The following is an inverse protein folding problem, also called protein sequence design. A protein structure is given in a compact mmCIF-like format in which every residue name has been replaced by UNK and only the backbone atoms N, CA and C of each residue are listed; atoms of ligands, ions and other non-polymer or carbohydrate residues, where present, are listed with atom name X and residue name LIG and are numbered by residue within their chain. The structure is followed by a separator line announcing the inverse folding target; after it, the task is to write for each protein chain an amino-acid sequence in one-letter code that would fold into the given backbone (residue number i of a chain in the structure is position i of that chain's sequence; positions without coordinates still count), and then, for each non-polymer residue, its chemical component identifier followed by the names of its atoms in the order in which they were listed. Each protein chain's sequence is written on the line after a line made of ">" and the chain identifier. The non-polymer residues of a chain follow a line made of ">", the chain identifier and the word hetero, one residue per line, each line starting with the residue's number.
data_IF_514337972334
#
_entry.id   IF_514337972334
#
_cell.length_a   1.000
_cell.length_b   1.000
_cell.length_c   1.000
_cell.angle_alpha   90.00
_cell.angle_beta   90.00
_cell.angle_gamma   90.00
#
_symmetry.space_group_name_H-M   'P 1'
#
loop_
_entity.id
_entity.type
_entity.pdbx_description
1 polymer ?
#
# COMPACT_ATOMS: atom_id res chain seq x y z
N UNK A 1 7.93 -9.34 10.49
CA UNK A 1 7.84 -11.43 10.56
C UNK A 1 6.49 -11.35 9.04
N UNK A 2 7.35 -11.66 7.63
CA UNK A 2 6.56 -11.73 7.04
C UNK A 2 6.23 -13.08 6.98
N UNK A 3 4.63 -13.87 6.56
CA UNK A 3 4.15 -15.07 7.12
C UNK A 3 4.15 -15.83 5.92
N UNK A 4 5.01 -15.44 5.01
CA UNK A 4 5.25 -16.43 4.04
C UNK A 4 6.58 -16.21 3.45
N UNK A 5 7.44 -17.28 3.17
CA UNK A 5 8.88 -17.24 2.76
C UNK A 5 9.63 -16.84 1.50
N UNK A 6 7.92 -17.07 0.51
CA UNK A 6 8.19 -17.01 -1.02
C UNK A 6 7.00 -15.74 -1.66
N UNK A 7 6.74 -14.62 -0.61
CA UNK A 7 5.58 -13.45 -1.16
C UNK A 7 6.77 -12.54 -2.08
N UNK A 8 5.84 -11.94 -3.22
CA UNK A 8 5.91 -11.36 -4.01
C UNK A 8 6.03 -9.94 -3.16
N UNK A 9 7.04 -8.84 -3.06
CA UNK A 9 6.67 -8.24 -2.29
C UNK A 9 7.09 -6.97 -3.50
N UNK A 10 5.91 -6.18 -3.74
CA UNK A 10 6.06 -4.82 -4.26
C UNK A 10 6.46 -3.47 -3.21
N UNK A 11 6.99 -2.31 -3.50
CA UNK A 11 7.43 -1.37 -2.83
C UNK A 11 7.48 -0.27 -3.53
N UNK A 12 7.00 0.93 -3.34
CA UNK A 12 7.36 2.39 -4.08
C UNK A 12 6.65 3.48 -2.77
N UNK A 13 7.18 4.47 -3.38
CA UNK A 13 7.07 5.66 -2.47
C UNK A 13 8.90 5.85 -2.08
N UNK A 14 9.00 7.11 -1.63
CA UNK A 14 10.36 7.60 -1.58
C UNK A 14 11.25 7.02 -0.18
N UNK A 15 10.31 7.32 0.66
CA UNK A 15 11.05 6.54 1.75
C UNK A 15 10.61 5.50 2.07
N UNK A 16 9.93 4.67 1.91
CA UNK A 16 9.06 3.79 1.95
C UNK A 16 9.51 2.54 0.95
N UNK A 17 10.00 2.99 -0.29
CA UNK A 17 11.09 2.22 -0.90
C UNK A 17 12.17 2.17 -0.20
N UNK A 18 13.02 3.09 -0.78
CA UNK A 18 14.49 2.99 0.02
C UNK A 18 14.60 2.51 1.37
N UNK A 19 13.64 2.59 2.55
CA UNK A 19 14.06 2.25 3.88
C UNK A 19 13.63 0.57 3.12
N UNK A 20 12.26 -0.11 2.72
CA UNK A 20 12.08 -0.87 2.42
C UNK A 20 13.12 -1.98 1.61
N UNK A 21 13.82 -1.41 0.81
CA UNK A 21 15.21 -2.52 0.16
C UNK A 21 15.85 -3.20 1.45
N UNK A 22 16.01 -1.92 2.47
CA UNK A 22 16.98 -2.37 3.74
C UNK A 22 16.26 -3.46 4.47
N UNK A 23 14.93 -3.15 4.55
CA UNK A 23 14.10 -4.25 6.13
C UNK A 23 13.33 -5.04 5.44
N UNK A 24 12.92 -5.18 4.29
CA UNK A 24 11.78 -5.89 3.96
C UNK A 24 12.44 -7.18 2.81
N UNK A 25 12.91 -7.77 3.53
CA UNK A 25 13.98 -8.92 3.44
C UNK A 25 13.18 -10.30 2.28
N UNK A 26 13.33 -10.16 0.79
CA UNK A 26 13.03 -11.28 0.11
C UNK A 26 13.65 -12.42 -0.14
N UNK A 27 13.72 -13.54 0.60
CA UNK A 27 14.59 -14.57 0.16
C UNK A 27 14.65 -15.57 -1.12
N UNK A 28 13.82 -15.45 -1.98
CA UNK A 28 14.17 -15.88 -3.38
C UNK A 28 14.49 -14.86 -4.68
N UNK A 29 15.22 -15.11 -5.77
CA UNK A 29 15.07 -14.16 -6.71
C UNK A 29 14.10 -13.50 -7.18
N UNK A 30 13.93 -12.59 -7.83
CA UNK A 30 12.64 -11.66 -8.59
C UNK A 30 11.47 -12.20 -7.83
N UNK A 31 11.46 -11.96 -6.28
CA UNK A 31 10.59 -11.72 -5.44
C UNK A 31 10.47 -10.58 -4.85
N UNK A 32 10.91 -9.07 -5.73
CA UNK A 32 11.12 -7.73 -5.52
C UNK A 32 10.76 -6.45 -6.26
N UNK A 33 9.87 -6.59 -6.67
CA UNK A 33 9.15 -5.12 -7.55
C UNK A 33 9.18 -3.85 -6.99
N UNK A 34 10.24 -3.21 -7.84
CA UNK A 34 10.15 -1.51 -7.09
C UNK A 34 10.42 -0.56 -8.28
N UNK A 35 10.24 0.93 -8.21
CA UNK A 35 10.13 1.93 -9.36
C UNK A 35 12.19 1.80 -10.25
N UNK A 36 12.43 1.04 -9.20
CA UNK A 36 14.23 1.20 -10.15
C UNK A 36 14.85 2.19 -9.71
N UNK A 37 15.80 2.07 -10.75
CA UNK A 37 16.51 3.65 -10.85
C UNK A 37 15.45 4.98 -11.37
N UNK A 38 14.68 4.68 -12.45
CA UNK A 38 13.75 6.18 -12.46
C UNK A 38 12.81 6.73 -11.26
N UNK A 39 12.55 5.78 -10.10
CA UNK A 39 11.74 6.58 -8.70
C UNK A 39 10.58 6.52 -9.34
N UNK A 40 9.40 6.27 -10.47
CA UNK A 40 8.57 6.82 -10.62
C UNK A 40 7.16 6.65 -9.57
N UNK A 41 6.44 7.39 -9.07
CA UNK A 41 5.13 7.21 -8.34
C UNK A 41 4.26 7.05 -9.11
N UNK A 42 3.12 5.74 -8.55
CA UNK A 42 2.29 5.25 -9.06
C UNK A 42 2.34 3.92 -9.65
N UNK A 43 3.85 3.09 -9.99
CA UNK A 43 3.68 2.28 -10.54
C UNK A 43 3.48 0.64 -9.50
N UNK A 44 3.60 1.21 -8.19
CA UNK A 44 3.11 -0.41 -7.44
C UNK A 44 2.26 -0.85 -7.04
N UNK A 45 1.29 0.04 -7.59
CA UNK A 45 0.02 -0.98 -7.21
C UNK A 45 -0.53 -1.65 -8.95
N UNK A 46 0.01 -1.06 -9.98
CA UNK A 46 0.51 -1.76 -11.41
C UNK A 46 0.89 -3.06 -11.27
N UNK A 47 2.06 -3.52 -10.70
CA UNK A 47 2.86 -4.20 -10.19
C UNK A 47 2.51 -5.62 -9.87
N UNK A 48 1.97 -4.80 -8.25
CA UNK A 48 0.97 -5.86 -7.49
C UNK A 48 -0.20 -6.44 -8.08
N UNK A 49 -0.89 -5.45 -9.43
CA UNK A 49 -1.72 -6.72 -10.33
C UNK A 49 -1.48 -7.78 -11.27
N UNK A 50 0.03 -6.99 -11.78
CA UNK A 50 0.78 -8.13 -13.01
C UNK A 50 1.32 -8.90 -12.20
N UNK A 51 2.12 -8.95 -10.79
CA UNK A 51 2.85 -9.96 -10.07
C UNK A 51 0.96 -11.03 -9.76
N UNK A 52 0.26 -10.31 -8.78
CA UNK A 52 -1.01 -10.94 -8.61
C UNK A 52 -1.66 -12.22 -10.08
N UNK A 53 -1.66 -11.89 -11.27
CA UNK A 53 -2.18 -12.48 -12.22
C UNK A 53 -1.24 -13.25 -12.58
N UNK A 54 0.36 -12.94 -12.21
CA UNK A 54 1.12 -14.08 -12.58
C UNK A 54 0.79 -15.33 -12.18
N UNK A 55 1.49 -15.02 -10.17
CA UNK A 55 0.76 -15.77 -9.64
C UNK A 55 -0.96 -16.75 -9.42
N UNK A 56 -1.42 -16.12 -10.12
CA UNK A 56 -3.18 -17.15 -10.07
C UNK A 56 -2.83 -17.70 -11.41
N UNK A 57 -1.74 -17.79 -11.91
CA UNK A 57 -1.93 -18.57 -13.41
C UNK A 57 -0.82 -19.87 -13.38
N UNK A 58 0.37 -19.24 -12.38
CA UNK A 58 1.44 -20.46 -12.14
C UNK A 58 1.67 -20.39 -10.94
N UNK A 59 1.84 -19.79 -10.22
CA UNK A 59 2.42 -20.16 -8.60
C UNK A 59 0.78 -19.61 -7.79
N UNK A 60 -0.28 -20.68 -7.81
CA UNK A 60 -1.52 -20.22 -6.85
C UNK A 60 -1.46 -20.11 -5.19
N UNK A 61 -0.12 -20.64 -4.93
CA UNK A 61 0.08 -20.50 -3.82
C UNK A 61 0.65 -19.35 -2.93
N UNK A 62 1.10 -18.63 -3.94
CA UNK A 62 2.28 -17.59 -3.75
C UNK A 62 1.54 -16.29 -3.42
N UNK A 63 1.55 -15.49 -2.57
CA UNK A 63 1.04 -13.97 -2.64
C UNK A 63 2.02 -12.84 -2.87
N UNK A 64 1.19 -11.60 -2.99
CA UNK A 64 1.60 -10.24 -2.65
C UNK A 64 1.34 -9.32 -1.69
N UNK A 65 2.28 -8.92 -1.37
CA UNK A 65 2.46 -7.92 -0.43
C UNK A 65 2.96 -6.20 -1.25
N UNK A 66 1.87 -5.16 -0.96
CA UNK A 66 2.40 -3.99 -2.03
C UNK A 66 2.53 -3.16 -0.42
N UNK A 67 3.59 -2.31 -0.65
CA UNK A 67 3.94 -1.68 0.59
C UNK A 67 4.70 -0.26 0.04
N UNK A 68 3.12 0.74 0.33
CA UNK A 68 3.36 1.96 -0.70
C UNK A 68 3.88 3.26 0.43
N UNK A 69 4.07 4.39 -0.26
CA UNK A 69 4.13 5.60 0.77
C UNK A 69 2.61 5.94 0.34
N UNK A 70 1.88 6.57 1.27
CA UNK A 70 0.64 7.52 1.11
C UNK A 70 0.49 8.07 -0.43
N UNK A 71 1.41 8.92 -0.79
CA UNK A 71 1.77 9.93 -2.12
C UNK A 71 1.82 9.08 -3.15
N UNK A 72 2.67 7.64 -3.07
CA UNK A 72 2.65 6.64 -4.11
C UNK A 72 1.04 5.91 -4.38
N UNK A 73 0.93 5.80 -3.15
CA UNK A 73 -0.54 5.12 -2.97
C UNK A 73 -1.73 6.14 -3.82
N UNK A 74 -1.72 7.56 -3.67
CA UNK A 74 -2.47 8.64 -3.96
C UNK A 74 -2.26 8.56 -5.34
N UNK A 75 -1.21 8.41 -6.41
CA UNK A 75 -1.37 8.39 -7.79
C UNK A 75 -1.51 7.26 -8.09
N UNK A 76 -2.04 6.05 -7.44
CA UNK A 76 -2.64 4.76 -8.21
C UNK A 76 -3.75 4.50 -7.29
N UNK A 77 -4.43 4.69 -6.40
CA UNK A 77 -5.43 4.31 -5.81
C UNK A 77 -6.82 3.62 -6.03
N UNK A 78 -7.14 4.16 -7.47
CA UNK A 78 -7.92 3.70 -7.99
C UNK A 78 -7.84 1.89 -8.66
N UNK A 79 -6.44 1.90 -8.84
CA UNK A 79 -6.45 0.37 -8.92
C UNK A 79 -6.74 -0.56 -7.86
N UNK A 80 -7.38 -0.35 -7.21
CA UNK A 80 -7.90 -0.88 -6.19
C UNK A 80 -9.33 -1.50 -6.06
N UNK A 81 -9.88 -0.86 -7.77
CA UNK A 81 -11.16 -1.08 -7.72
C UNK A 81 -10.94 -2.54 -8.91
N UNK A 82 -10.03 -2.37 -9.80
CA UNK A 82 -9.16 -3.47 -10.88
C UNK A 82 -8.89 -4.24 -10.04
N UNK A 83 -8.61 -4.24 -8.64
CA UNK A 83 -7.84 -5.54 -7.84
C UNK A 83 -9.54 -6.10 -7.38
N UNK A 84 -10.06 -5.56 -7.04
CA UNK A 84 -11.68 -5.87 -6.45
C UNK A 84 -12.15 -6.63 -7.22
N UNK A 85 -12.55 -5.69 -8.82
CA UNK A 85 -12.85 -6.48 -9.89
C UNK A 85 -12.21 -8.28 -10.81
N UNK A 86 -11.50 -7.83 -10.57
CA UNK A 86 -10.85 -9.36 -10.85
C UNK A 86 -9.91 -10.17 -9.71
N UNK A 87 -11.00 -9.49 -8.28
CA UNK A 87 -10.79 -10.65 -7.35
C UNK A 87 -9.40 -11.00 -7.16
N UNK A 88 -8.25 -10.20 -7.56
CA UNK A 88 -7.09 -10.44 -7.20
C UNK A 88 -6.77 -9.93 -5.67
N UNK A 89 -6.13 -11.30 -4.83
CA UNK A 89 -5.90 -11.10 -3.63
C UNK A 89 -4.16 -10.36 -3.21
N UNK A 90 -4.32 -9.68 -3.28
CA UNK A 90 -3.57 -8.93 -3.29
C UNK A 90 -3.42 -7.78 -1.29
N UNK A 91 -2.04 -8.05 -0.56
CA UNK A 91 -2.53 -7.14 0.54
C UNK A 91 -1.84 -5.76 0.40
N UNK A 92 -2.19 -4.36 0.51
CA UNK A 92 -2.07 -3.61 0.28
C UNK A 92 -1.38 -2.72 2.16
N UNK A 93 0.04 -2.38 2.23
CA UNK A 93 0.19 -1.72 3.45
C UNK A 93 0.46 -0.17 2.71
N UNK A 94 -0.34 0.72 2.99
CA UNK A 94 0.01 2.25 2.92
C UNK A 94 0.51 2.98 4.50
N UNK A 95 1.78 3.72 4.04
CA UNK A 95 2.92 3.85 5.08
C UNK A 95 2.20 5.29 5.12
N UNK A 96 1.84 5.82 6.44
CA UNK A 96 0.68 7.55 6.04
C UNK A 96 1.61 8.17 6.65
N UNK A 97 2.42 9.05 6.39
CA UNK A 97 3.55 9.73 7.05
C UNK A 97 3.06 11.42 6.36
N UNK A 98 1.87 11.87 5.92
CA UNK A 98 0.97 12.61 5.33
C UNK A 98 2.22 13.33 4.23
N UNK A 99 2.41 13.13 3.46
CA UNK A 99 3.25 13.34 2.10
C UNK A 99 4.28 12.48 1.69
N UNK A 100 5.11 13.49 0.32
CA UNK A 100 6.36 12.74 0.61
C UNK A 100 7.48 13.15 1.21
N UNK A 101 8.16 12.43 1.68
CA UNK A 101 9.35 12.16 2.76
C UNK A 101 8.41 13.00 4.32
N UNK A 102 7.45 13.30 4.18
CA UNK A 102 6.91 13.83 5.17
C UNK A 102 6.03 14.62 5.11
N UNK A 103 4.69 14.89 5.74
CA UNK A 103 4.30 16.22 6.03
C UNK A 103 3.96 16.59 6.99
N UNK A 104 3.47 17.38 7.30
CA UNK A 104 3.29 18.63 8.69
C UNK A 104 1.94 17.95 9.72
N UNK A 105 2.51 18.30 11.45
CA UNK A 105 1.57 17.32 12.15
C UNK A 105 -0.26 17.97 12.11
N UNK A 106 -0.73 17.48 13.23
CA UNK A 106 -1.80 18.14 13.39
C UNK A 106 -1.74 19.45 13.54
N UNK A 107 -1.27 19.56 13.97
CA UNK A 107 -1.34 21.23 15.13
C UNK A 107 -0.72 22.23 13.79
N UNK A 108 0.03 22.17 13.25
CA UNK A 108 0.38 22.72 11.82
C UNK A 108 -0.87 22.93 10.84
N UNK A 109 -1.17 21.19 10.42
CA UNK A 109 -2.26 21.71 9.77
C UNK A 109 -3.47 22.02 9.85
N UNK A 110 -4.05 22.02 11.17
CA UNK A 110 -5.02 23.14 11.71
C UNK A 110 -4.95 24.47 10.94
N UNK A 111 -3.66 25.48 11.87
CA UNK A 111 -3.24 26.50 11.20
C UNK A 111 -3.04 26.48 9.60
N UNK A 112 -2.86 25.84 8.86
CA UNK A 112 -2.67 25.89 7.56
C UNK A 112 -3.89 26.25 6.92
N UNK A 113 -4.91 25.17 7.32
CA UNK A 113 -6.54 24.94 7.06
C UNK A 113 -6.96 26.31 6.73
N UNK A 114 -6.88 27.31 7.98
CA UNK A 114 -7.18 28.54 8.60
C UNK A 114 -7.04 29.57 7.52
N UNK A 115 -6.12 29.41 6.65
CA UNK A 115 -5.75 30.41 5.67
C UNK A 115 -6.61 30.57 4.83
N UNK A 116 -7.02 31.61 3.93
CA UNK A 116 -7.76 32.19 3.24
C UNK A 116 -6.98 31.91 1.73
N UNK A 117 -6.29 32.09 1.93
CA UNK A 117 -5.14 30.59 0.56
C UNK A 117 -4.57 29.70 0.59
N UNK A 118 -4.92 28.68 0.80
CA UNK A 118 -4.35 27.17 0.62
C UNK A 118 -3.42 27.22 0.08
N UNK A 119 -2.93 27.61 -1.23
CA UNK A 119 -2.33 27.28 -2.44
C UNK A 119 -1.16 28.20 -2.23
N UNK A 120 -0.86 28.65 -1.19
CA UNK A 120 0.60 29.37 -0.87
C UNK A 120 1.11 28.93 0.59
N UNK A 121 0.38 28.16 1.59
CA UNK A 121 0.75 27.86 2.68
C UNK A 121 0.94 26.34 2.75
N UNK A 122 0.22 25.74 1.89
CA UNK A 122 0.35 24.04 1.86
C UNK A 122 1.61 23.68 1.19
N UNK A 123 3.16 23.31 1.75
CA UNK A 123 3.64 22.59 0.77
C UNK A 123 3.33 21.62 -0.42
N UNK A 124 4.13 21.93 -1.24
CA UNK A 124 3.53 20.67 -2.47
C UNK A 124 4.11 18.99 -2.54
N UNK A 125 4.63 19.44 -1.21
CA UNK A 125 4.95 17.63 -0.44
C UNK A 125 3.90 17.27 -0.07
N UNK A 126 3.50 18.16 0.96
CA UNK A 126 2.53 17.91 1.83
C UNK A 126 1.10 16.86 1.51
N UNK A 127 0.46 15.92 1.86
CA UNK A 127 -0.74 15.33 2.24
C UNK A 127 -1.54 15.35 3.31
N UNK A 128 -2.91 15.77 3.23
CA UNK A 128 -3.86 15.73 4.46
C UNK A 128 -3.50 14.93 5.26
N UNK A 129 -3.41 15.44 6.68
CA UNK A 129 -3.19 14.31 8.24
C UNK A 129 -4.08 13.52 8.50
N UNK A 130 -3.59 12.74 8.50
CA UNK A 130 -4.19 11.48 9.02
C UNK A 130 -5.27 10.59 8.28
N UNK A 131 -5.38 10.47 6.77
CA UNK A 131 -6.09 10.03 5.78
C UNK A 131 -6.24 8.68 6.13
N UNK A 132 -7.43 8.26 5.61
CA UNK A 132 -7.83 7.06 6.10
C UNK A 132 -8.26 6.35 4.89
N UNK A 133 -7.05 5.84 3.90
CA UNK A 133 -7.06 5.49 2.91
C UNK A 133 -7.84 4.13 2.77
N UNK A 134 -7.91 2.96 4.00
CA UNK A 134 -8.51 2.02 4.45
C UNK A 134 -9.81 1.99 4.01
N UNK A 135 -10.65 3.40 3.92
CA UNK A 135 -12.44 3.22 3.78
C UNK A 135 -12.44 3.01 2.10
N UNK A 136 -11.08 3.41 0.92
CA UNK A 136 -11.68 3.04 -0.44
C UNK A 136 -12.13 1.38 -0.42
N UNK A 137 -11.61 0.74 0.85
CA UNK A 137 -12.63 -0.74 0.55
C UNK A 137 -14.05 -0.61 1.22
N UNK A 138 -14.51 0.01 1.95
CA UNK A 138 -15.91 0.21 1.94
C UNK A 138 -16.68 0.24 0.78
N UNK A 139 -16.26 0.80 -0.19
CA UNK A 139 -17.09 1.31 -1.51
C UNK A 139 -17.40 -0.30 -2.19
N UNK A 140 -16.78 -1.20 -1.89
CA UNK A 140 -16.81 -2.69 -2.25
C UNK A 140 -17.15 -3.40 -1.30
N UNK A 141 -17.76 -3.29 0.09
CA UNK A 141 -18.03 -3.71 1.19
C UNK A 141 -17.35 -4.61 1.64
N UNK A 142 -16.18 -4.40 1.45
CA UNK A 142 -14.90 -4.99 2.18
C UNK A 142 -14.53 -4.06 3.62
N UNK A 143 -13.77 -4.54 4.33
CA UNK A 143 -13.24 -3.82 5.62
C UNK A 143 -11.43 -3.83 5.09
N UNK A 144 -10.97 -2.36 5.11
CA UNK A 144 -9.60 -2.10 6.00
C UNK A 144 -9.16 -2.08 7.10
N UNK A 145 -8.20 -1.71 7.56
CA UNK A 145 -7.49 -1.45 8.90
C UNK A 145 -6.73 -0.45 9.02
N UNK A 146 -6.69 0.39 9.88
CA UNK A 146 -6.51 1.82 10.08
C UNK A 146 -5.38 1.51 11.13
N UNK A 147 -3.83 1.53 11.66
CA UNK A 147 -2.90 1.33 12.38
C UNK A 147 -1.97 2.61 12.35
N UNK A 148 -2.19 2.30 14.15
CA UNK A 148 -1.42 3.82 14.57
C UNK A 148 -0.19 3.25 15.71
N UNK A 149 -0.15 1.41 15.90
CA UNK A 149 0.89 0.98 16.47
C UNK A 149 1.18 -0.12 15.42
N UNK A 150 2.72 -0.82 15.88
CA UNK A 150 3.11 -1.57 15.44
C UNK A 150 2.45 -3.42 15.30
N UNK A 151 1.94 -3.38 16.80
CA UNK A 151 1.02 -4.37 16.94
C UNK A 151 -0.22 -4.61 16.25
N UNK A 152 -0.91 -3.35 16.21
CA UNK A 152 -2.46 -3.55 15.24
C UNK A 152 -1.54 -3.47 14.00
N UNK A 153 -0.38 -3.36 13.38
CA UNK A 153 -0.24 -3.64 11.83
C UNK A 153 0.29 -5.26 12.04
N UNK A 154 0.92 -5.70 12.45
CA UNK A 154 0.88 -7.03 12.75
C UNK A 154 0.11 -7.95 12.77
N UNK A 155 -0.98 -7.77 13.40
CA UNK A 155 -3.06 -8.06 13.64
C UNK A 155 -3.32 -7.92 12.82
N UNK A 156 -3.23 -6.62 11.35
CA UNK A 156 -4.20 -6.36 10.50
C UNK A 156 -3.51 -6.80 9.39
N UNK A 157 -2.28 -7.48 8.83
CA UNK A 157 -1.25 -8.06 8.31
C UNK A 157 -1.81 -9.56 8.06
N UNK A 158 -2.10 -10.06 9.71
CA UNK A 158 -2.39 -11.33 9.18
C UNK A 158 -4.06 -11.58 8.80
N UNK A 159 -4.69 -10.90 9.54
CA UNK A 159 -6.33 -10.54 9.09
C UNK A 159 -6.34 -10.67 7.41
N UNK A 160 -5.52 -10.16 7.04
CA UNK A 160 -5.55 -9.34 5.45
C UNK A 160 -5.30 -10.69 4.64
N UNK A 161 -3.79 -11.41 4.98
CA UNK A 161 -3.57 -12.55 4.37
C UNK A 161 -4.50 -13.86 4.90
N UNK A 162 -5.14 -13.86 5.79
CA UNK A 162 -6.03 -15.10 6.40
C UNK A 162 -7.28 -14.69 5.30
N UNK A 163 -7.69 -13.63 5.24
CA UNK A 163 -8.79 -13.52 4.16
C UNK A 163 -8.77 -13.55 2.68
N UNK A 164 -7.81 -13.27 2.39
CA UNK A 164 -7.21 -13.36 1.22
C UNK A 164 -6.81 -15.37 0.42
N UNK A 165 -6.79 -16.15 1.91
CA UNK A 165 -6.69 -17.44 1.50
C UNK A 165 -8.03 -18.06 1.37
N UNK A 166 -9.50 -17.35 2.19
CA UNK A 166 -10.47 -18.02 2.09
C UNK A 166 -11.16 -17.39 0.58
N UNK A 167 -10.99 -16.54 0.24
CA UNK A 167 -11.63 -16.20 -1.28
C UNK A 167 -10.54 -16.69 -2.02
N UNK A 168 -9.55 -17.36 -1.90
CA UNK A 168 -9.33 -18.69 -3.05
C UNK A 168 -10.12 -19.15 -3.15
N UNK A 169 -10.60 -20.40 -1.61
CA UNK A 169 -11.57 -21.33 -1.70
C UNK A 169 -13.01 -21.19 -1.90
N UNK A 170 -13.22 -19.70 -2.08
CA UNK A 170 -15.04 -19.58 -2.04
C UNK A 170 -15.26 -19.66 -3.68
N UNK A 171 -14.58 -19.72 -4.69
CA UNK A 171 -15.12 -20.53 -6.05
C UNK A 171 -15.87 -21.78 -6.34
N UNK A 172 -16.88 -21.53 -5.66
CA UNK A 172 -18.54 -22.35 -6.08
C UNK A 172 -19.10 -21.49 -5.70
#
# INVERSE_FOLDING_TARGET
>A
MCLFTDCIIVSEGANTMDIGRAVLLNNLPRHRLDAGTFGTMGVGLGFAIAAALWCQKYEPGKRVLCVEGDSAFGFSGMEVETMVRYKLPIVIIVVNNNGIYGGVDESTWSLVQDSENLTEVIPPNCLSVNIHYENILTLFGRKGYFCTTVEQVSIAVRKAFMRTLYQKRNVC
#
